data_IF_768436220349
#
_entry.id   IF_768436220349
#
_cell.length_a   1.000
_cell.length_b   1.000
_cell.length_c   1.000
_cell.angle_alpha   90.00
_cell.angle_beta   90.00
_cell.angle_gamma   90.00
#
_symmetry.space_group_name_H-M   'P 1'
#
loop_
_entity.id
_entity.type
_entity.pdbx_description
1 polymer ?
#
# COMPACT_ATOMS: atom_id res chain seq x y z
N UNK A 1 50.38 31.96 51.55
CA UNK A 1 51.25 32.92 50.07
C UNK A 1 51.83 31.53 49.14
N UNK A 2 50.94 32.03 47.65
CA UNK A 2 50.51 32.80 46.97
C UNK A 2 49.28 32.45 45.80
N UNK A 3 48.80 33.07 45.37
CA UNK A 3 47.98 33.26 44.21
C UNK A 3 48.23 33.47 43.19
N UNK A 4 48.12 32.04 42.62
CA UNK A 4 48.21 32.39 40.51
C UNK A 4 46.59 32.32 40.35
N UNK A 5 46.00 33.18 40.01
CA UNK A 5 44.85 33.25 39.09
C UNK A 5 45.31 33.12 37.38
N UNK A 6 44.46 31.81 36.99
CA UNK A 6 44.50 31.87 35.64
C UNK A 6 43.16 31.73 35.01
N UNK A 7 42.95 32.81 34.77
CA UNK A 7 41.20 32.80 33.97
C UNK A 7 41.57 32.07 32.04
N UNK A 8 41.12 31.06 32.57
CA UNK A 8 41.01 30.10 31.22
C UNK A 8 39.70 30.59 30.35
N UNK A 9 39.48 31.54 29.59
CA UNK A 9 38.88 32.00 28.42
C UNK A 9 37.59 30.13 28.44
N UNK A 10 36.21 30.97 28.70
CA UNK A 10 35.35 29.87 28.60
C UNK A 10 35.12 31.05 26.43
N UNK A 11 35.32 30.52 25.77
CA UNK A 11 35.16 30.48 24.46
C UNK A 11 33.57 30.16 24.56
N UNK A 12 32.62 31.44 24.59
CA UNK A 12 31.46 31.25 24.58
C UNK A 12 31.03 31.23 22.88
N UNK A 13 30.99 29.89 22.40
CA UNK A 13 30.69 30.03 20.98
C UNK A 13 28.96 29.51 20.77
N UNK A 14 28.94 31.17 20.77
CA UNK A 14 27.45 31.77 20.20
C UNK A 14 27.34 30.60 19.00
N UNK A 15 26.48 30.13 18.72
CA UNK A 15 25.89 28.78 18.07
C UNK A 15 24.86 30.03 17.50
N UNK A 16 24.94 31.12 16.45
CA UNK A 16 23.79 31.65 15.87
C UNK A 16 23.62 30.32 14.73
N UNK A 17 21.61 30.70 14.74
CA UNK A 17 21.15 29.19 14.01
C UNK A 17 21.18 30.28 12.48
N UNK A 18 21.88 29.39 11.76
CA UNK A 18 21.69 30.40 10.32
C UNK A 18 20.33 30.20 9.55
N UNK A 19 19.90 30.24 8.81
CA UNK A 19 19.04 30.10 7.95
C UNK A 19 18.83 29.05 7.19
N UNK A 20 19.14 27.42 7.08
CA UNK A 20 19.16 26.95 5.90
C UNK A 20 18.43 27.07 4.95
N UNK A 21 18.69 27.89 3.91
CA UNK A 21 18.09 28.31 2.69
C UNK A 21 19.27 27.33 1.46
N UNK A 22 19.69 26.13 2.06
CA UNK A 22 20.51 25.51 0.63
C UNK A 22 19.79 24.61 0.05
N UNK A 23 19.54 24.77 -1.47
CA UNK A 23 19.67 24.07 -2.84
C UNK A 23 20.99 23.43 -2.66
N UNK A 24 20.95 21.89 -2.06
CA UNK A 24 22.20 21.32 -2.42
C UNK A 24 22.33 21.25 -3.35
N UNK A 25 23.44 21.62 -3.53
CA UNK A 25 24.37 21.76 -4.60
C UNK A 25 24.67 20.24 -4.95
N UNK A 26 24.70 19.03 -6.09
CA UNK A 26 24.95 18.46 -6.66
C UNK A 26 26.37 18.32 -6.96
N UNK A 27 26.76 17.27 -6.16
CA UNK A 27 28.33 17.84 -6.54
C UNK A 27 28.56 16.92 -8.03
N UNK A 28 29.60 17.01 -8.88
CA UNK A 28 29.78 16.24 -10.13
C UNK A 28 30.62 15.03 -9.92
N UNK A 29 30.87 14.51 -8.54
CA UNK A 29 31.67 13.19 -8.25
C UNK A 29 33.01 13.27 -9.46
N UNK A 30 33.29 11.81 -9.38
CA UNK A 30 34.24 11.70 -10.66
C UNK A 30 33.19 12.01 -12.47
N UNK A 31 33.94 12.50 -13.02
CA UNK A 31 33.29 12.83 -14.05
C UNK A 31 33.85 12.07 -15.69
N UNK A 32 33.14 12.22 -16.30
CA UNK A 32 33.27 11.65 -18.10
C UNK A 32 34.90 11.68 -18.61
N UNK A 33 35.24 10.43 -18.61
CA UNK A 33 36.93 10.65 -19.24
C UNK A 33 37.86 10.32 -18.43
N UNK A 34 37.51 10.72 -17.22
CA UNK A 34 38.21 10.46 -15.55
C UNK A 34 38.55 8.93 -15.97
N UNK A 35 40.12 8.10 -15.42
CA UNK A 35 40.29 6.64 -15.62
C UNK A 35 39.06 6.04 -14.42
N UNK A 36 38.61 6.62 -13.61
CA UNK A 36 38.20 5.91 -12.79
C UNK A 36 36.53 6.00 -12.87
N UNK A 37 36.28 6.81 -14.11
CA UNK A 37 34.50 6.76 -14.89
C UNK A 37 33.77 5.75 -14.39
N UNK A 38 34.54 4.85 -15.03
CA UNK A 38 33.95 3.52 -15.48
C UNK A 38 33.28 2.67 -14.71
N UNK A 39 34.26 2.79 -13.62
CA UNK A 39 33.87 1.74 -12.06
C UNK A 39 33.38 2.73 -11.48
N UNK A 40 32.63 3.60 -11.39
CA UNK A 40 31.61 4.84 -10.82
C UNK A 40 30.33 4.88 -11.14
N UNK A 41 30.15 4.77 -12.49
CA UNK A 41 29.09 4.33 -13.35
C UNK A 41 28.61 2.63 -13.36
N UNK A 42 29.83 1.58 -13.48
CA UNK A 42 29.51 0.10 -12.82
C UNK A 42 29.00 -0.06 -11.68
N UNK A 43 29.63 1.10 -10.63
CA UNK A 43 29.15 1.08 -9.40
C UNK A 43 27.57 1.09 -9.03
N UNK A 44 26.83 2.61 -9.28
CA UNK A 44 26.18 2.67 -9.61
C UNK A 44 24.97 2.11 -10.28
N UNK A 45 25.69 1.11 -11.47
CA UNK A 45 24.66 0.24 -12.27
C UNK A 45 24.40 -0.94 -10.69
N UNK A 46 25.37 -1.50 -10.74
CA UNK A 46 25.28 -2.28 -9.68
C UNK A 46 24.30 -1.79 -8.65
N UNK A 47 24.58 -1.50 -7.99
CA UNK A 47 24.00 -0.48 -6.87
C UNK A 47 22.27 -0.38 -7.00
N UNK A 48 22.02 0.39 -8.52
CA UNK A 48 20.43 0.16 -8.98
C UNK A 48 20.14 -1.27 -9.01
N UNK A 49 21.05 -2.17 -9.46
CA UNK A 49 20.61 -3.07 -9.55
C UNK A 49 19.77 -4.10 -8.49
N UNK A 50 20.68 -4.16 -7.30
CA UNK A 50 20.31 -4.72 -6.01
C UNK A 50 19.63 -3.48 -5.35
N UNK A 51 18.93 -2.55 -5.69
CA UNK A 51 17.88 -1.73 -5.17
C UNK A 51 16.76 -2.50 -5.27
N UNK A 52 16.28 -2.62 -3.92
CA UNK A 52 14.83 -3.32 -4.33
C UNK A 52 13.46 -2.54 -4.08
N UNK A 53 12.44 -2.36 -5.38
CA UNK A 53 11.18 -1.86 -5.45
C UNK A 53 11.47 -0.82 -6.28
N UNK A 54 10.22 -0.44 -7.09
CA UNK A 54 10.22 0.34 -8.08
C UNK A 54 10.42 1.80 -7.57
N UNK A 55 9.40 2.63 -6.12
CA UNK A 55 10.17 3.35 -5.56
C UNK A 55 11.79 3.68 -5.45
N UNK A 56 12.22 3.17 -4.99
CA UNK A 56 13.57 3.06 -4.32
C UNK A 56 14.38 3.71 -5.71
N UNK A 57 13.94 2.62 -6.93
CA UNK A 57 15.02 2.74 -8.03
C UNK A 57 14.21 4.19 -8.84
N UNK A 58 13.02 4.32 -8.78
CA UNK A 58 12.87 5.77 -9.05
C UNK A 58 14.02 7.06 -8.19
N UNK A 59 13.67 6.46 -7.15
CA UNK A 59 14.19 8.06 -6.64
C UNK A 59 15.81 8.08 -6.53
N UNK A 60 16.74 6.96 -6.54
CA UNK A 60 17.86 6.45 -6.86
C UNK A 60 17.84 6.74 -8.41
N UNK A 61 17.33 6.43 -9.68
CA UNK A 61 17.63 7.30 -11.37
C UNK A 61 17.20 8.55 -10.98
N UNK A 62 16.53 9.18 -10.39
CA UNK A 62 16.74 10.52 -9.87
C UNK A 62 18.01 11.58 -9.63
N UNK A 63 18.66 10.90 -8.36
CA UNK A 63 19.76 10.68 -7.69
C UNK A 63 20.82 10.71 -9.13
N UNK A 64 21.19 10.15 -9.82
CA UNK A 64 22.18 9.90 -11.05
C UNK A 64 21.68 10.76 -11.74
N UNK A 65 20.59 11.15 -12.38
CA UNK A 65 20.16 12.22 -13.29
C UNK A 65 20.91 13.52 -12.57
N UNK A 66 20.55 14.00 -11.25
CA UNK A 66 20.87 14.91 -10.73
C UNK A 66 22.73 14.90 -11.08
N UNK A 67 23.02 14.09 -10.92
CA UNK A 67 25.17 14.09 -10.89
C UNK A 67 25.44 14.23 -12.41
N UNK A 68 24.67 13.20 -13.43
CA UNK A 68 25.07 13.54 -14.92
C UNK A 68 24.88 15.42 -14.92
N UNK A 69 23.57 15.75 -14.20
CA UNK A 69 23.55 17.47 -14.91
C UNK A 69 25.07 17.71 -14.28
N UNK A 70 25.68 17.62 -12.93
CA UNK A 70 26.41 17.95 -12.56
C UNK A 70 28.02 17.83 -13.45
N UNK A 71 28.29 16.56 -13.51
CA UNK A 71 29.04 16.44 -14.55
C UNK A 71 29.17 17.49 -15.43
N UNK A 72 28.03 17.50 -16.30
CA UNK A 72 27.69 17.73 -17.25
C UNK A 72 28.07 19.42 -17.82
N UNK A 73 27.57 20.25 -16.34
CA UNK A 73 27.82 21.59 -16.01
C UNK A 73 29.25 21.88 -15.61
N UNK A 74 29.65 20.97 -15.01
CA UNK A 74 31.24 21.07 -15.14
C UNK A 74 32.26 20.84 -16.13
N UNK A 75 31.64 19.49 -16.98
CA UNK A 75 32.65 19.35 -18.18
C UNK A 75 32.20 20.91 -19.35
N UNK A 76 31.17 21.57 -19.49
CA UNK A 76 31.00 22.65 -20.28
C UNK A 76 32.02 23.66 -20.08
N UNK A 77 32.05 23.81 -18.69
CA UNK A 77 33.11 24.34 -18.31
C UNK A 77 34.67 24.46 -19.00
N UNK A 78 34.67 23.26 -18.75
CA UNK A 78 36.19 22.63 -19.43
C UNK A 78 36.44 22.32 -20.69
N UNK A 79 35.41 22.78 -21.95
CA UNK A 79 35.07 22.72 -23.31
C UNK A 79 34.89 21.34 -23.77
N UNK A 80 34.90 19.81 -22.93
CA UNK A 80 35.25 18.57 -22.93
C UNK A 80 33.69 18.64 -23.55
N UNK A 81 33.71 18.35 -24.81
CA UNK A 81 32.22 17.82 -25.43
C UNK A 81 31.97 17.00 -25.58
N UNK A 82 32.69 16.08 -25.43
CA UNK A 82 32.81 14.54 -25.29
C UNK A 82 32.22 14.14 -23.94
N UNK A 83 32.84 14.49 -22.89
CA UNK A 83 32.29 14.44 -21.91
C UNK A 83 30.89 15.00 -21.61
N UNK A 84 30.26 16.46 -22.00
CA UNK A 84 29.10 16.86 -21.53
C UNK A 84 28.40 15.72 -22.58
N UNK A 85 28.55 15.65 -23.89
CA UNK A 85 27.86 14.36 -24.66
C UNK A 85 27.41 12.69 -23.94
N UNK A 86 28.27 12.74 -23.42
CA UNK A 86 27.76 11.25 -22.35
C UNK A 86 27.45 11.66 -21.44
N UNK A 87 27.75 12.70 -20.38
CA UNK A 87 26.55 13.07 -19.33
C UNK A 87 25.32 12.85 -19.78
N UNK A 88 25.12 13.72 -21.15
CA UNK A 88 23.55 13.67 -21.60
C UNK A 88 23.05 12.41 -21.98
N UNK A 89 24.01 11.63 -22.49
CA UNK A 89 23.12 10.33 -22.59
C UNK A 89 22.90 9.47 -21.50
N UNK A 90 23.78 10.00 -20.17
CA UNK A 90 23.25 8.87 -18.95
C UNK A 90 22.22 9.67 -18.32
N UNK A 91 21.79 11.08 -18.29
CA UNK A 91 20.87 12.22 -17.85
C UNK A 91 19.60 11.49 -18.41
N UNK A 92 19.46 11.06 -19.86
CA UNK A 92 18.51 10.96 -20.67
C UNK A 92 17.57 9.55 -20.04
N UNK A 93 19.10 8.59 -19.69
CA UNK A 93 18.50 6.92 -19.32
C UNK A 93 18.03 7.05 -17.89
N UNK A 94 18.84 7.98 -17.20
CA UNK A 94 17.99 7.85 -15.91
C UNK A 94 17.03 8.93 -15.75
N UNK A 95 16.74 9.62 -15.96
CA UNK A 95 15.37 10.53 -16.32
C UNK A 95 14.18 9.48 -16.49
N UNK A 96 14.13 8.92 -17.85
CA UNK A 96 13.46 8.07 -18.24
C UNK A 96 13.34 6.82 -17.17
N UNK A 97 14.15 6.49 -16.93
CA UNK A 97 14.00 4.70 -15.80
C UNK A 97 13.24 5.81 -14.41
N UNK A 98 13.46 7.07 -13.80
CA UNK A 98 12.66 7.27 -12.77
C UNK A 98 11.13 7.54 -13.32
N UNK A 99 10.97 8.08 -14.54
CA UNK A 99 9.65 8.50 -14.89
C UNK A 99 9.33 6.77 -15.54
N UNK A 100 9.72 5.78 -15.61
CA UNK A 100 8.87 4.55 -15.83
C UNK A 100 9.00 4.12 -14.44
N UNK A 101 10.13 3.81 -13.46
CA UNK A 101 9.73 2.95 -12.40
C UNK A 101 8.23 3.80 -11.42
N UNK A 102 8.31 5.04 -11.54
CA UNK A 102 7.42 5.83 -10.55
C UNK A 102 6.09 5.63 -11.49
N UNK A 103 5.53 4.80 -12.86
CA UNK A 103 4.67 4.69 -13.09
C UNK A 103 3.75 3.33 -12.98
N UNK A 104 5.32 2.47 -12.82
CA UNK A 104 5.06 1.17 -12.73
C UNK A 104 4.18 0.58 -11.20
N UNK A 105 4.42 1.43 -10.23
CA UNK A 105 4.15 1.48 -9.03
C UNK A 105 2.53 0.78 -8.99
N UNK A 106 2.39 -0.26 -8.12
CA UNK A 106 0.80 -0.40 -7.77
C UNK A 106 0.13 0.10 -6.82
N UNK A 107 0.59 0.95 -5.95
CA UNK A 107 0.26 1.94 -4.93
C UNK A 107 -0.01 3.23 -5.52
N UNK A 108 -1.17 3.97 -5.73
CA UNK A 108 -1.51 4.68 -6.55
C UNK A 108 -1.01 6.38 -5.64
N UNK A 109 -1.30 6.33 -4.81
CA UNK A 109 -1.06 7.62 -3.69
C UNK A 109 0.98 7.94 -3.64
N UNK A 110 1.83 6.52 -3.36
CA UNK A 110 3.03 6.13 -3.78
C UNK A 110 3.36 6.84 -5.46
N UNK A 111 2.45 6.34 -6.32
CA UNK A 111 2.95 6.53 -8.18
C UNK A 111 2.69 8.08 -8.19
N UNK A 112 1.84 8.82 -7.44
CA UNK A 112 1.21 10.08 -7.90
C UNK A 112 2.03 10.89 -6.75
N UNK A 113 2.78 10.25 -5.91
CA UNK A 113 3.76 11.55 -5.80
C UNK A 113 5.22 11.17 -6.13
N UNK A 114 5.81 9.88 -6.68
CA UNK A 114 7.08 10.18 -7.29
C UNK A 114 6.60 10.28 -8.71
N UNK A 115 5.36 10.82 -9.20
CA UNK A 115 5.56 11.34 -10.43
C UNK A 115 5.68 12.74 -10.26
N UNK A 116 5.11 13.53 -8.97
CA UNK A 116 5.16 14.70 -8.71
C UNK A 116 6.68 15.40 -8.80
N UNK A 117 7.82 14.66 -8.07
CA UNK A 117 8.76 14.71 -8.11
C UNK A 117 9.55 14.76 -8.81
N UNK A 118 9.34 13.68 -9.93
CA UNK A 118 10.17 13.52 -11.06
C UNK A 118 9.63 14.74 -12.15
N UNK A 119 8.53 15.11 -12.22
CA UNK A 119 8.15 16.14 -12.58
C UNK A 119 8.66 17.68 -11.72
N UNK A 120 8.60 18.05 -11.13
CA UNK A 120 9.33 19.50 -10.47
C UNK A 120 10.79 19.12 -10.64
N UNK A 121 11.46 17.82 -10.30
CA UNK A 121 12.91 17.83 -10.97
C UNK A 121 13.21 17.96 -12.41
N UNK A 122 12.25 17.14 -13.12
CA UNK A 122 12.12 17.49 -14.59
C UNK A 122 12.27 18.97 -15.11
N UNK A 123 11.71 19.71 -14.36
CA UNK A 123 11.15 21.61 -14.47
C UNK A 123 12.58 21.85 -13.92
N UNK A 124 13.27 21.90 -13.69
CA UNK A 124 14.92 22.09 -12.71
C UNK A 124 15.87 21.44 -13.80
N UNK A 125 14.94 20.30 -13.76
CA UNK A 125 16.79 20.05 -15.03
C UNK A 125 16.48 20.69 -16.22
N UNK A 126 15.38 20.75 -16.80
CA UNK A 126 15.05 21.84 -17.61
C UNK A 126 16.02 23.04 -17.67
N UNK A 127 16.43 23.66 -16.35
CA UNK A 127 16.54 24.95 -16.45
C UNK A 127 18.67 25.04 -16.29
N UNK A 128 18.69 23.89 -15.75
CA UNK A 128 20.19 23.71 -15.69
C UNK A 128 20.73 22.97 -17.03
N UNK A 129 19.96 22.10 -17.70
CA UNK A 129 20.55 21.94 -19.37
C UNK A 129 20.15 22.99 -20.00
N UNK A 130 19.61 24.26 -19.77
CA UNK A 130 19.06 25.20 -20.95
C UNK A 130 20.90 26.16 -20.87
N UNK A 131 20.55 26.26 -18.69
CA UNK A 131 22.51 26.81 -19.00
C UNK A 131 23.48 25.90 -19.69
N UNK A 132 23.46 24.90 -19.10
CA UNK A 132 24.81 24.32 -20.17
C UNK A 132 24.86 24.49 -21.53
N UNK A 133 23.36 24.03 -22.02
CA UNK A 133 23.29 24.50 -23.81
C UNK A 133 23.90 26.24 -24.35
N UNK A 134 24.00 27.27 -23.11
CA UNK A 134 24.56 28.43 -23.79
C UNK A 134 26.07 28.61 -23.61
N UNK A 135 26.59 27.83 -22.68
CA UNK A 135 27.88 27.22 -22.36
C UNK A 135 28.84 26.51 -23.26
N UNK A 136 28.67 25.37 -23.88
CA UNK A 136 29.08 24.59 -24.89
C UNK A 136 29.08 24.82 -26.25
N UNK A 137 29.97 24.54 -27.30
CA UNK A 137 30.25 24.83 -28.48
C UNK A 137 29.19 24.25 -29.39
N UNK A 138 29.11 24.74 -30.65
CA UNK A 138 28.05 23.74 -31.73
C UNK A 138 28.04 22.30 -31.37
N UNK A 139 29.18 21.82 -31.50
CA UNK A 139 29.57 20.14 -31.15
C UNK A 139 28.59 19.44 -30.13
N UNK A 140 28.78 20.01 -29.44
CA UNK A 140 27.73 19.55 -27.97
C UNK A 140 26.29 19.65 -28.18
N UNK A 141 25.80 21.12 -28.54
CA UNK A 141 24.35 21.46 -28.13
C UNK A 141 23.63 20.64 -28.77
N UNK A 142 23.49 19.71 -29.52
CA UNK A 142 22.81 18.62 -30.36
C UNK A 142 22.26 17.29 -29.03
N UNK A 143 23.26 17.33 -28.36
CA UNK A 143 23.21 16.24 -27.05
C UNK A 143 22.31 16.84 -25.93
N UNK A 144 22.72 18.27 -25.57
CA UNK A 144 21.77 18.94 -24.85
C UNK A 144 20.13 19.04 -25.07
N UNK A 145 20.08 19.46 -26.50
CA UNK A 145 18.76 19.57 -27.07
C UNK A 145 17.84 18.44 -27.20
N UNK A 146 18.41 17.19 -27.06
CA UNK A 146 18.02 15.76 -27.14
C UNK A 146 17.56 15.61 -25.83
N UNK A 147 18.39 16.10 -24.56
CA UNK A 147 18.07 15.43 -23.12
C UNK A 147 16.94 16.41 -22.78
N UNK A 148 17.23 17.65 -23.12
CA UNK A 148 15.77 18.94 -23.17
C UNK A 148 14.64 18.19 -23.38
N UNK A 149 14.41 17.92 -24.79
CA UNK A 149 13.41 17.21 -25.14
C UNK A 149 13.10 16.08 -24.54
N UNK A 150 13.62 15.31 -24.07
CA UNK A 150 13.68 13.84 -23.16
C UNK A 150 13.26 14.70 -21.75
N UNK A 151 13.33 15.34 -21.32
CA UNK A 151 13.13 16.10 -19.88
C UNK A 151 11.66 16.13 -20.18
N UNK A 152 11.38 17.18 -20.82
CA UNK A 152 10.45 17.71 -21.46
C UNK A 152 9.13 16.04 -21.41
N UNK A 153 9.08 15.84 -22.59
CA UNK A 153 8.21 14.14 -22.89
C UNK A 153 7.86 13.46 -21.04
N UNK A 154 9.42 13.39 -20.47
CA UNK A 154 8.98 12.91 -19.30
C UNK A 154 7.84 13.47 -18.44
N UNK A 155 8.35 15.15 -17.90
CA UNK A 155 7.53 15.81 -17.57
C UNK A 155 6.31 15.75 -17.45
N UNK A 156 5.58 15.89 -19.28
CA UNK A 156 4.36 16.01 -19.85
C UNK A 156 3.84 14.92 -19.31
N UNK A 157 4.19 13.46 -19.47
CA UNK A 157 3.89 11.66 -19.31
C UNK A 157 3.77 11.95 -18.03
N UNK A 158 4.33 12.22 -16.66
CA UNK A 158 4.29 12.47 -15.36
C UNK A 158 2.92 13.35 -15.23
N UNK A 159 2.63 14.39 -15.60
CA UNK A 159 1.65 15.33 -15.43
C UNK A 159 0.44 14.57 -15.89
N UNK A 160 0.59 13.95 -17.26
CA UNK A 160 -0.72 13.10 -17.99
C UNK A 160 -1.05 12.22 -16.29
N UNK A 161 -0.05 11.49 -16.12
CA UNK A 161 -0.36 9.88 -15.28
C UNK A 161 -0.98 10.70 -13.73
N UNK A 162 -0.64 11.83 -13.44
CA UNK A 162 -0.90 12.11 -12.10
C UNK A 162 -2.46 12.58 -12.12
N UNK A 163 -2.81 12.96 -13.49
CA UNK A 163 -4.32 13.78 -13.71
C UNK A 163 -5.38 12.38 -13.59
N UNK A 164 -4.47 11.19 -14.34
CA UNK A 164 -5.20 9.75 -14.40
C UNK A 164 -5.58 9.67 -13.15
N UNK A 165 -4.64 9.45 -12.05
CA UNK A 165 -4.83 8.86 -11.07
C UNK A 165 -5.64 9.40 -10.28
N UNK A 166 -5.38 10.68 -10.24
CA UNK A 166 -6.73 11.69 -9.40
C UNK A 166 -8.41 11.43 -10.24
N UNK A 167 -8.42 11.43 -11.43
CA UNK A 167 -9.68 11.06 -11.65
C UNK A 167 -9.80 9.59 -11.23
N UNK A 168 -9.23 8.71 -11.31
CA UNK A 168 -9.63 7.37 -10.74
C UNK A 168 -9.67 7.22 -9.64
N UNK A 169 -9.23 7.75 -8.38
CA UNK A 169 -9.77 8.34 -7.16
C UNK A 169 -10.70 8.93 -6.94
N UNK A 170 -11.23 9.59 -7.91
CA UNK A 170 -12.19 10.68 -7.56
C UNK A 170 -13.43 9.71 -7.46
N UNK A 171 -13.50 8.53 -8.88
CA UNK A 171 -14.41 7.54 -9.49
C UNK A 171 -14.78 6.61 -8.01
N UNK A 172 -13.01 6.04 -7.79
CA UNK A 172 -13.21 5.24 -6.99
C UNK A 172 -14.23 5.78 -5.28
N UNK A 173 -13.48 7.16 -4.70
CA UNK A 173 -14.40 7.84 -3.73
C UNK A 173 -15.96 7.79 -4.07
N UNK A 174 -16.59 7.66 -5.29
CA UNK A 174 -18.27 7.56 -5.43
C UNK A 174 -18.56 6.85 -5.80
N UNK A 175 -18.27 5.34 -6.01
CA UNK A 175 -18.35 4.21 -5.95
C UNK A 175 -18.90 3.70 -4.20
N UNK A 176 -17.40 3.88 -4.24
CA UNK A 176 -17.38 3.89 -2.05
C UNK A 176 -18.39 4.60 -1.23
N UNK A 177 -18.84 5.62 -2.00
CA UNK A 177 -19.86 6.55 -1.28
C UNK A 177 -21.55 5.74 -1.42
N UNK A 178 -21.65 5.30 -2.88
CA UNK A 178 -23.07 4.84 -3.00
C UNK A 178 -23.07 3.29 -2.43
N UNK A 179 -21.77 2.46 -2.22
CA UNK A 179 -21.79 1.31 -2.11
C UNK A 179 -22.43 1.40 -0.33
N UNK A 180 -21.71 2.52 0.44
CA UNK A 180 -22.18 3.13 1.53
C UNK A 180 -23.69 3.38 2.03
N UNK A 181 -24.08 3.91 1.14
CA UNK A 181 -25.61 4.66 0.99
C UNK A 181 -26.35 3.26 1.07
N UNK A 182 -26.14 2.09 0.20
CA UNK A 182 -26.45 0.89 -0.22
C UNK A 182 -26.98 0.38 0.85
N UNK A 183 -25.49 0.33 1.64
CA UNK A 183 -25.26 -0.95 2.82
C UNK A 183 -26.59 -0.24 3.66
N UNK A 184 -26.61 1.09 3.67
CA UNK A 184 -27.09 2.01 5.31
C UNK A 184 -28.58 1.12 5.09
N UNK A 185 -29.07 1.49 3.63
CA UNK A 185 -30.33 1.50 3.28
C UNK A 185 -30.61 -0.57 3.60
N UNK A 186 -30.07 -1.16 2.89
CA UNK A 186 -30.17 -2.05 3.62
C UNK A 186 -30.49 -2.54 5.14
N UNK A 187 -29.32 -2.23 5.63
CA UNK A 187 -29.53 -2.52 7.22
C UNK A 187 -30.64 -1.78 7.57
N UNK A 188 -30.95 -0.89 7.63
CA UNK A 188 -32.33 0.02 7.66
C UNK A 188 -34.05 -0.64 7.18
N UNK A 189 -33.69 -1.19 5.56
CA UNK A 189 -34.70 -2.47 5.51
C UNK A 189 -34.56 -3.51 6.87
N UNK A 190 -33.70 -4.30 7.24
CA UNK A 190 -33.58 -5.28 7.86
C UNK A 190 -33.91 -5.20 9.28
N UNK A 191 -33.56 -3.54 9.92
CA UNK A 191 -33.92 -3.17 11.13
C UNK A 191 -35.64 -3.20 11.12
N UNK A 192 -36.16 -2.74 10.32
CA UNK A 192 -38.03 -2.17 9.96
C UNK A 192 -38.32 -3.61 9.97
N UNK A 193 -37.92 -4.85 9.01
CA UNK A 193 -38.47 -6.22 8.82
C UNK A 193 -38.24 -6.78 10.27
N UNK A 194 -37.05 -6.38 11.34
CA UNK A 194 -37.29 -6.93 12.69
C UNK A 194 -38.47 -6.30 13.54
N UNK A 195 -38.62 -5.03 12.86
CA UNK A 195 -39.41 -4.21 14.30
C UNK A 195 -41.14 -4.62 14.04
N UNK A 196 -41.16 -5.02 12.33
CA UNK A 196 -42.23 -5.06 12.33
C UNK A 196 -42.61 -6.71 12.65
N UNK A 197 -41.29 -7.38 12.96
CA UNK A 197 -41.22 -8.66 13.99
C UNK A 197 -41.42 -8.73 15.35
N UNK A 198 -41.15 -7.90 15.99
CA UNK A 198 -41.58 -7.62 17.37
C UNK A 198 -43.32 -7.08 17.97
N UNK A 199 -43.85 -8.59 17.69
CA UNK A 199 -44.88 -8.48 18.67
C UNK A 199 -44.27 -9.08 19.55
N UNK A 200 -44.63 -8.29 20.86
CA UNK A 200 -44.38 -9.09 22.03
C UNK A 200 -44.75 -10.12 22.11
N UNK A 201 -43.64 -11.31 22.18
CA UNK A 201 -43.18 -12.69 22.20
C UNK A 201 -44.65 -13.35 23.19
N UNK A 202 -45.26 -13.93 22.53
CA UNK A 202 -47.07 -14.08 23.19
C UNK A 202 -46.14 -15.73 24.08
N UNK A 203 -46.86 -16.00 25.61
CA UNK A 203 -46.04 -16.55 26.27
C UNK A 203 -45.48 -17.99 25.83
N UNK A 204 -46.44 -18.73 24.41
CA UNK A 204 -45.48 -19.59 23.82
C UNK A 204 -44.08 -19.55 23.24
N UNK A 205 -43.91 -18.31 22.98
CA UNK A 205 -42.41 -17.84 22.07
C UNK A 205 -41.28 -17.68 23.04
N UNK A 206 -41.51 -17.75 24.82
CA UNK A 206 -40.99 -17.84 25.69
C UNK A 206 -40.16 -19.04 25.88
N UNK A 207 -41.14 -20.04 25.56
CA UNK A 207 -41.18 -21.38 26.34
C UNK A 207 -40.19 -21.92 24.83
N UNK A 208 -40.82 -21.69 24.13
CA UNK A 208 -39.73 -22.08 22.53
C UNK A 208 -38.82 -21.98 22.68
N UNK A 209 -37.92 -20.67 23.37
CA UNK A 209 -36.91 -19.93 23.18
C UNK A 209 -35.75 -20.27 24.19
N UNK A 210 -36.13 -20.75 25.29
CA UNK A 210 -35.89 -21.61 26.63
C UNK A 210 -35.38 -23.02 25.75
N UNK A 211 -36.67 -24.08 25.14
CA UNK A 211 -36.66 -25.15 24.85
C UNK A 211 -35.27 -25.12 23.43
N UNK A 212 -35.14 -24.22 22.30
CA UNK A 212 -33.84 -24.04 21.82
C UNK A 212 -32.54 -24.09 22.81
N UNK A 213 -32.75 -22.91 24.09
CA UNK A 213 -31.28 -22.77 24.25
C UNK A 213 -30.59 -24.09 25.49
N UNK A 214 -32.05 -24.90 25.70
CA UNK A 214 -31.83 -26.34 26.53
C UNK A 214 -30.98 -27.37 25.29
N UNK A 215 -31.67 -27.44 24.04
CA UNK A 215 -31.26 -28.09 23.14
C UNK A 215 -29.49 -28.06 22.50
N UNK A 216 -29.35 -26.09 22.60
CA UNK A 216 -27.72 -25.99 22.49
C UNK A 216 -26.89 -26.86 23.62
N UNK A 217 -27.42 -26.77 24.53
CA UNK A 217 -26.54 -27.05 26.32
C UNK A 217 -26.35 -28.64 26.04
N UNK A 218 -27.54 -29.36 25.90
CA UNK A 218 -27.36 -30.50 25.39
C UNK A 218 -26.43 -31.19 24.16
N UNK A 219 -26.47 -30.12 23.08
CA UNK A 219 -25.30 -30.79 22.15
C UNK A 219 -24.19 -30.41 22.10
N UNK A 220 -23.75 -29.16 22.97
CA UNK A 220 -22.16 -28.92 23.52
C UNK A 220 -22.16 -29.59 24.54
N UNK A 221 -22.76 -30.18 25.46
CA UNK A 221 -22.43 -31.30 26.60
C UNK A 221 -22.34 -32.80 25.55
N UNK A 222 -22.63 -32.85 24.31
CA UNK A 222 -23.07 -34.54 23.86
C UNK A 222 -21.69 -35.14 23.47
N UNK A 223 -20.74 -35.56 24.77
CA UNK A 223 -20.21 -36.55 24.35
C UNK A 223 -18.55 -36.09 24.76
N UNK A 224 -17.79 -35.48 26.00
CA UNK A 224 -16.67 -35.41 25.98
C UNK A 224 -16.05 -37.11 25.54
N UNK A 225 -14.52 -36.81 24.70
CA UNK A 225 -14.03 -37.54 24.04
C UNK A 225 -12.79 -38.40 25.24
N UNK A 226 -13.96 -40.11 25.55
CA UNK A 226 -13.12 -40.49 26.40
C UNK A 226 -11.58 -41.00 26.08
N UNK A 227 -10.50 -40.89 27.15
CA UNK A 227 -9.56 -40.99 27.39
C UNK A 227 -8.48 -42.49 26.29
N UNK A 228 -9.92 -43.18 26.29
CA UNK A 228 -9.07 -44.59 25.54
C UNK A 228 -9.83 -44.69 24.34
N UNK A 229 -10.66 -43.54 23.91
CA UNK A 229 -11.22 -43.88 22.63
C UNK A 229 -10.74 -43.45 21.64
N UNK A 230 -10.19 -43.68 19.88
CA UNK A 230 -9.80 -43.23 19.55
C UNK A 230 -10.90 -42.00 18.17
N UNK A 231 -9.84 -40.89 18.05
CA UNK A 231 -10.81 -39.58 17.36
C UNK A 231 -11.58 -39.84 16.58
N UNK A 232 -11.45 -40.88 15.44
CA UNK A 232 -12.85 -41.25 14.45
C UNK A 232 -13.72 -42.15 15.17
N UNK A 233 -13.62 -43.21 16.27
CA UNK A 233 -14.76 -44.01 16.72
C UNK A 233 -15.04 -43.08 17.55
N UNK A 234 -14.59 -42.21 18.54
CA UNK A 234 -15.24 -41.17 19.08
C UNK A 234 -16.36 -39.96 18.20
N UNK A 235 -15.97 -39.69 17.42
CA UNK A 235 -16.12 -38.62 16.30
C UNK A 235 -18.03 -38.82 15.66
N UNK A 236 -18.07 -40.38 15.36
CA UNK A 236 -18.66 -41.23 14.86
C UNK A 236 -20.00 -41.67 16.06
N UNK A 237 -19.42 -42.05 17.31
CA UNK A 237 -20.55 -42.04 18.71
C UNK A 237 -21.29 -40.47 18.95
N UNK A 238 -20.33 -39.89 19.01
CA UNK A 238 -20.66 -38.46 19.36
C UNK A 238 -21.74 -37.69 18.43
N UNK A 239 -21.46 -37.97 16.70
CA UNK A 239 -22.76 -37.57 15.98
C UNK A 239 -23.84 -38.76 16.69
N UNK A 240 -24.06 -39.72 16.41
CA UNK A 240 -25.06 -40.54 16.90
C UNK A 240 -25.66 -39.73 18.21
N UNK A 241 -25.11 -40.00 19.54
CA UNK A 241 -25.65 -39.25 20.44
C UNK A 241 -26.17 -37.73 20.01
N UNK A 242 -25.34 -36.91 19.50
CA UNK A 242 -25.79 -35.84 19.06
C UNK A 242 -27.43 -35.94 17.98
N UNK A 243 -27.22 -36.70 17.39
CA UNK A 243 -28.50 -36.99 16.10
C UNK A 243 -30.08 -37.63 17.45
N UNK A 244 -29.43 -38.52 18.56
CA UNK A 244 -30.36 -38.79 19.48
C UNK A 244 -30.93 -37.40 20.31
N UNK A 245 -30.29 -36.83 20.67
CA UNK A 245 -30.60 -35.99 21.35
C UNK A 245 -31.44 -35.10 20.73
N UNK A 246 -31.26 -34.74 19.35
CA UNK A 246 -32.26 -33.85 18.45
C UNK A 246 -33.33 -34.63 18.35
N UNK A 247 -34.01 -35.96 17.97
CA UNK A 247 -34.65 -36.83 17.99
C UNK A 247 -35.32 -36.60 18.81
N UNK A 248 -35.06 -37.01 20.46
CA UNK A 248 -35.76 -36.66 21.48
C UNK A 248 -36.29 -35.31 21.67
N UNK A 249 -35.36 -34.27 21.52
CA UNK A 249 -35.83 -32.90 21.46
C UNK A 249 -37.24 -32.54 20.99
N UNK A 250 -37.23 -33.01 19.20
CA UNK A 250 -38.13 -32.62 18.19
C UNK A 250 -39.37 -33.77 18.92
N UNK A 251 -39.49 -34.86 19.89
CA UNK A 251 -40.59 -35.14 19.71
C UNK A 251 -41.31 -34.67 21.12
N UNK A 252 -40.45 -34.12 21.78
CA UNK A 252 -40.58 -33.16 23.24
C UNK A 252 -41.76 -31.58 23.19
N UNK A 253 -40.86 -31.39 21.36
CA UNK A 253 -41.24 -30.04 21.15
C UNK A 253 -41.64 -30.05 19.51
N UNK A 254 -43.53 -30.77 19.36
CA UNK A 254 -43.80 -30.80 18.24
C UNK A 254 -44.30 -29.38 17.65
N UNK A 255 -44.73 -28.52 18.63
CA UNK A 255 -45.02 -27.08 18.24
C UNK A 255 -44.15 -25.75 17.71
N UNK A 256 -42.72 -26.56 17.75
CA UNK A 256 -41.74 -25.86 16.97
C UNK A 256 -42.06 -25.71 15.77
N UNK A 257 -42.80 -27.08 15.32
CA UNK A 257 -42.44 -27.41 13.98
C UNK A 257 -44.08 -26.63 13.19
N UNK A 258 -44.86 -26.57 13.43
CA UNK A 258 -45.50 -25.26 13.29
C UNK A 258 -45.57 -23.76 12.74
N UNK A 259 -43.97 -23.75 12.69
CA UNK A 259 -43.92 -22.10 12.33
C UNK A 259 -42.56 -22.34 11.36
N UNK A 260 -42.62 -21.64 10.57
CA UNK A 260 -41.69 -21.72 9.31
C UNK A 260 -39.94 -20.72 9.75
N UNK A 261 -40.81 -19.88 10.77
CA UNK A 261 -39.61 -19.15 11.55
C UNK A 261 -38.83 -20.00 12.47
N UNK A 262 -39.32 -20.72 13.52
CA UNK A 262 -39.10 -21.72 14.22
C UNK A 262 -37.93 -22.67 13.63
N UNK A 263 -38.71 -23.50 12.29
CA UNK A 263 -37.99 -24.72 11.49
C UNK A 263 -37.13 -23.61 10.76
N UNK A 264 -36.81 -22.83 10.78
CA UNK A 264 -35.31 -21.79 9.98
C UNK A 264 -34.32 -22.02 11.32
N UNK A 265 -34.87 -21.65 12.53
CA UNK A 265 -33.97 -21.37 13.65
C UNK A 265 -33.20 -22.59 13.40
N UNK A 266 -33.86 -23.68 13.76
CA UNK A 266 -33.42 -25.06 14.05
C UNK A 266 -32.41 -25.43 13.20
N UNK A 267 -32.80 -25.41 12.12
CA UNK A 267 -32.22 -25.83 10.72
C UNK A 267 -30.74 -24.69 10.68
N UNK A 268 -30.38 -23.98 11.22
CA UNK A 268 -29.30 -23.15 12.22
C UNK A 268 -28.32 -24.12 13.10
N UNK A 269 -28.92 -24.30 13.83
CA UNK A 269 -28.63 -24.95 15.18
C UNK A 269 -28.07 -26.24 14.89
N UNK A 270 -29.07 -26.74 13.78
CA UNK A 270 -28.55 -28.43 13.18
C UNK A 270 -27.07 -28.23 12.22
N UNK A 271 -27.12 -27.53 11.43
CA UNK A 271 -26.05 -26.79 10.93
C UNK A 271 -24.70 -26.61 11.25
N UNK A 272 -24.97 -25.41 12.30
CA UNK A 272 -23.71 -25.43 13.54
C UNK A 272 -23.13 -26.68 14.06
N UNK A 273 -23.85 -27.69 14.19
CA UNK A 273 -23.48 -29.11 14.94
C UNK A 273 -23.27 -29.95 13.45
N UNK A 274 -23.25 -29.95 12.62
CA UNK A 274 -22.89 -30.38 11.32
C UNK A 274 -24.08 -31.55 10.63
N UNK A 275 -25.12 -31.58 11.43
CA UNK A 275 -26.27 -32.42 11.26
C UNK A 275 -27.42 -32.05 10.67
N UNK A 276 -26.88 -31.81 9.14
CA UNK A 276 -28.00 -30.95 7.83
C UNK A 276 -28.63 -31.95 7.34
N UNK A 277 -28.45 -33.08 7.69
CA UNK A 277 -28.72 -34.49 7.16
C UNK A 277 -30.62 -34.98 7.99
N UNK A 278 -30.91 -34.57 9.35
CA UNK A 278 -31.62 -34.74 9.91
C UNK A 278 -33.21 -34.12 9.21
N UNK A 279 -34.01 -35.41 8.60
CA UNK A 279 -35.11 -35.13 8.27
C UNK A 279 -35.99 -34.38 9.24
N UNK A 280 -36.92 -32.90 9.22
CA UNK A 280 -37.67 -32.90 10.04
C UNK A 280 -38.87 -33.48 9.40
N UNK A 281 -39.77 -33.92 10.84
CA UNK A 281 -41.19 -34.40 10.27
C UNK A 281 -42.01 -33.60 9.24
N UNK A 282 -42.34 -33.86 8.66
CA UNK A 282 -43.85 -33.27 7.73
C UNK A 282 -45.18 -32.93 8.90
#
# INVERSE_FOLDING_TARGET
MSKFLTLSLVALMFVLPLPVSAATETSAGIKPGQFLYFFDTASEKIGLFFTFGSENKAKKALEHADERLAEAKESANENNTKAVEKAMAGYKEEISLATEKSKGLKDQNKAEELLNIVSENAVRHQEILASVLEKVPEEAKQAILNAIEVSKGGQEEAVKQITELKGEVEKLKKEVAELKAKNETQIKETEELKDTRIKTPQASDLQIESAFSALQIVLDNAGEKPPNMSIYAWAQLARGLKEQAVRDWMRQNPNVFSSTAYIKRFNIILTSYGLYDMRIPQ
#
